data_IF_430607188314
#
_entry.id   IF_430607188314
#
_cell.length_a   1.000
_cell.length_b   1.000
_cell.length_c   1.000
_cell.angle_alpha   90.00
_cell.angle_beta   90.00
_cell.angle_gamma   90.00
#
_symmetry.space_group_name_H-M   'P 1'
#
loop_
_entity.id
_entity.type
_entity.pdbx_description
1 polymer ?
#
# COMPACT_ATOMS: atom_id res chain seq x y z
N UNK A 1 -13.59 34.14 35.13
CA UNK A 1 -12.84 34.13 33.65
C UNK A 1 -11.69 34.34 33.06
N UNK A 2 -11.12 33.66 32.77
CA UNK A 2 -9.94 33.61 31.54
C UNK A 2 -9.86 32.14 31.20
N UNK A 3 -10.02 32.73 29.43
CA UNK A 3 -10.20 31.45 28.65
C UNK A 3 -8.38 31.13 28.04
N UNK A 4 -7.79 30.69 28.60
CA UNK A 4 -6.33 30.35 27.68
C UNK A 4 -7.33 29.02 26.92
N UNK A 5 -7.34 28.98 25.87
CA UNK A 5 -5.75 28.88 24.67
C UNK A 5 -4.83 28.32 24.72
N UNK A 6 -5.27 26.58 24.16
CA UNK A 6 -4.00 25.94 24.10
C UNK A 6 -4.38 25.30 22.47
N UNK A 7 -4.21 26.26 21.46
CA UNK A 7 -4.22 25.70 20.25
C UNK A 7 -2.77 25.43 20.02
N UNK A 8 -2.59 24.33 19.79
CA UNK A 8 -1.68 23.75 18.78
C UNK A 8 -1.43 22.17 18.57
N UNK A 9 -1.85 22.06 17.39
CA UNK A 9 -1.58 20.73 16.87
C UNK A 9 -1.86 19.46 17.17
N UNK A 10 -3.20 19.37 16.71
CA UNK A 10 -3.52 17.59 16.02
C UNK A 10 -2.07 17.20 15.45
N UNK A 11 -1.09 16.69 16.25
CA UNK A 11 -0.60 15.89 14.80
C UNK A 11 -1.27 13.95 14.96
N UNK A 12 -2.26 14.16 14.11
CA UNK A 12 -2.74 12.74 13.55
C UNK A 12 -1.37 11.94 13.31
N UNK A 13 -0.85 11.18 14.73
CA UNK A 13 -0.67 9.85 14.82
C UNK A 13 -1.74 9.11 13.59
N UNK A 14 -1.64 9.40 12.77
CA UNK A 14 -1.48 8.29 11.44
C UNK A 14 -0.86 7.05 11.34
N UNK A 15 -1.22 6.02 12.50
CA UNK A 15 -1.13 4.74 12.99
C UNK A 15 -0.41 3.84 12.01
N UNK A 16 0.31 4.04 11.18
CA UNK A 16 0.85 3.65 10.09
C UNK A 16 2.40 3.00 10.66
N UNK A 17 2.23 1.27 10.22
CA UNK A 17 3.98 1.33 10.37
C UNK A 17 4.28 0.42 11.64
N UNK A 18 4.05 -0.75 12.19
CA UNK A 18 4.90 -1.19 13.15
C UNK A 18 5.72 -2.59 12.58
N UNK A 19 6.58 -2.59 11.98
CA UNK A 19 7.89 -3.72 12.09
C UNK A 19 7.66 -5.12 11.48
N UNK A 20 9.09 -5.76 11.20
CA UNK A 20 9.23 -7.06 10.23
C UNK A 20 8.24 -8.34 10.87
N UNK A 21 7.31 -8.18 10.85
CA UNK A 21 6.98 -10.35 11.44
C UNK A 21 5.48 -9.77 12.78
N UNK A 22 5.09 -8.28 12.43
CA UNK A 22 3.85 -8.30 14.13
C UNK A 22 2.41 -8.44 12.49
N UNK A 23 2.14 -9.29 13.10
CA UNK A 23 0.50 -9.35 11.92
C UNK A 23 0.24 -8.94 10.81
N UNK A 24 0.27 -9.70 9.41
CA UNK A 24 -0.31 -9.40 8.37
C UNK A 24 -1.80 -9.46 8.62
N UNK A 25 -2.15 -8.22 9.40
CA UNK A 25 -3.96 -8.53 9.30
C UNK A 25 -4.35 -7.77 7.78
N UNK A 26 -5.00 -9.01 6.87
CA UNK A 26 -4.61 -8.69 5.76
C UNK A 26 -5.07 -7.57 5.30
N UNK A 27 -4.15 -6.46 4.48
CA UNK A 27 -5.13 -5.07 4.81
C UNK A 27 -5.64 -4.89 3.87
N UNK A 28 -6.44 -3.77 3.94
CA UNK A 28 -7.33 -3.43 3.20
C UNK A 28 -6.48 -2.71 1.88
N UNK A 29 -5.69 -2.45 2.47
CA UNK A 29 -4.29 -1.87 1.36
C UNK A 29 -4.22 -3.27 -0.05
N UNK A 30 -4.40 -4.89 0.66
CA UNK A 30 -4.31 -5.75 -0.68
C UNK A 30 -5.26 -5.98 -1.02
N UNK A 31 -6.40 -5.84 -1.18
CA UNK A 31 -7.41 -6.00 -1.85
C UNK A 31 -8.01 -4.99 -2.46
N UNK A 32 -7.36 -3.47 -2.02
CA UNK A 32 -7.52 -2.24 -3.17
C UNK A 32 -6.45 -2.51 -4.47
N UNK A 33 -5.41 -3.05 -3.89
CA UNK A 33 -3.99 -3.58 -4.73
C UNK A 33 -4.85 -4.40 -5.82
N UNK A 34 -5.43 -5.58 -5.39
CA UNK A 34 -5.54 -6.59 -6.66
C UNK A 34 -6.87 -6.23 -7.25
N UNK A 35 -7.68 -4.62 -6.58
CA UNK A 35 -9.17 -4.48 -7.44
C UNK A 35 -8.14 -3.31 -8.29
N UNK A 36 -7.20 -2.90 -8.06
CA UNK A 36 -6.37 -1.63 -9.62
C UNK A 36 -5.77 -2.49 -10.29
N UNK A 37 -5.08 -3.59 -9.56
CA UNK A 37 -4.61 -4.41 -10.75
C UNK A 37 -5.38 -5.08 -11.90
N UNK A 38 -6.38 -5.72 -11.49
CA UNK A 38 -7.18 -5.94 -12.11
C UNK A 38 -8.01 -5.00 -12.94
N UNK A 39 -8.12 -4.03 -12.68
CA UNK A 39 -8.76 -3.02 -13.42
C UNK A 39 -7.69 -2.43 -14.46
N UNK A 40 -6.32 -2.35 -14.17
CA UNK A 40 -5.68 -2.04 -14.81
C UNK A 40 -5.03 -2.98 -15.94
N UNK A 41 -5.35 -4.24 -15.79
CA UNK A 41 -4.98 -5.28 -17.10
C UNK A 41 -6.09 -5.45 -17.78
N UNK A 42 -7.31 -5.42 -17.57
CA UNK A 42 -8.43 -5.11 -18.25
C UNK A 42 -9.09 -4.03 -18.84
N UNK A 43 -8.43 -2.94 -18.43
CA UNK A 43 -8.15 -1.66 -19.51
C UNK A 43 -7.19 -1.43 -20.28
N UNK A 44 -6.32 -1.96 -19.83
CA UNK A 44 -4.95 -1.71 -21.11
C UNK A 44 -5.25 -3.04 -21.95
N UNK A 45 -5.88 -3.93 -21.89
CA UNK A 45 -5.96 -5.29 -22.75
C UNK A 45 -4.52 -6.29 -22.65
N UNK A 46 -3.67 -5.98 -21.48
CA UNK A 46 -2.25 -6.86 -21.54
C UNK A 46 -2.71 -8.15 -21.28
N UNK A 47 -3.78 -8.66 -21.14
CA UNK A 47 -3.86 -9.74 -20.97
C UNK A 47 -5.12 -10.63 -20.87
N UNK A 48 -6.09 -11.38 -22.14
CA UNK A 48 -7.32 -12.28 -22.30
C UNK A 48 -8.15 -12.46 -20.73
N UNK A 49 -8.76 -12.25 -19.95
CA UNK A 49 -9.64 -11.78 -18.72
C UNK A 49 -9.92 -13.33 -18.06
N UNK A 50 -9.70 -14.04 -18.82
CA UNK A 50 -9.90 -15.57 -18.24
C UNK A 50 -8.73 -16.43 -18.59
N UNK A 51 -7.50 -16.13 -18.59
CA UNK A 51 -6.77 -17.00 -19.22
C UNK A 51 -5.57 -16.57 -17.71
N UNK A 52 -4.94 -18.23 -17.34
CA UNK A 52 -4.30 -18.18 -16.51
C UNK A 52 -2.96 -17.25 -16.21
N UNK A 53 -3.01 -16.92 -17.09
CA UNK A 53 -1.86 -15.79 -17.37
C UNK A 53 -2.26 -14.48 -16.77
N UNK A 54 -3.52 -14.53 -16.31
CA UNK A 54 -4.16 -12.70 -16.03
C UNK A 54 -4.19 -12.86 -14.29
N UNK A 55 -4.41 -14.18 -14.11
CA UNK A 55 -4.63 -14.33 -12.54
C UNK A 55 -3.02 -14.22 -11.99
N UNK A 56 -1.90 -14.53 -13.08
CA UNK A 56 -0.28 -14.57 -12.23
C UNK A 56 -0.18 -13.23 -12.56
N UNK A 57 -0.60 -12.40 -13.82
CA UNK A 57 -0.09 -10.95 -13.97
C UNK A 57 -1.09 -10.68 -12.64
N UNK A 58 -2.25 -10.46 -12.43
CA UNK A 58 -2.55 -9.99 -11.49
C UNK A 58 -2.03 -9.78 -10.55
N UNK A 59 -1.64 -10.73 -9.67
CA UNK A 59 -0.78 -11.41 -8.30
C UNK A 59 0.58 -10.19 -8.40
N UNK A 60 1.18 -10.66 -9.48
CA UNK A 60 2.65 -9.66 -9.70
C UNK A 60 2.15 -8.22 -9.47
N UNK A 61 1.00 -7.84 -9.97
CA UNK A 61 1.15 -6.22 -10.58
C UNK A 61 0.28 -5.52 -9.03
N UNK A 62 -0.31 -6.40 -8.47
CA UNK A 62 -1.26 -6.49 -6.66
C UNK A 62 0.28 -6.22 -6.22
N UNK A 63 0.84 -6.95 -6.11
CA UNK A 63 2.26 -6.76 -5.09
C UNK A 63 2.96 -5.58 -5.85
N UNK A 64 3.25 -4.96 -6.65
CA UNK A 64 3.69 -4.34 -6.76
C UNK A 64 3.44 -2.76 -6.67
N UNK A 65 1.83 -2.73 -6.65
CA UNK A 65 1.14 -1.78 -6.35
C UNK A 65 0.89 -1.70 -4.75
N UNK A 66 0.89 -2.85 -4.18
CA UNK A 66 0.85 -2.65 -2.87
C UNK A 66 2.27 -2.16 -2.40
N UNK A 67 3.96 -3.14 -2.75
CA UNK A 67 5.05 -2.76 -2.36
C UNK A 67 5.90 -1.04 -2.64
N UNK A 68 4.80 -0.43 -3.52
CA UNK A 68 5.27 0.94 -4.52
C UNK A 68 4.25 1.82 -3.21
N UNK A 69 2.94 1.57 -2.86
CA UNK A 69 2.26 2.56 -1.71
C UNK A 69 3.07 2.19 -0.67
N UNK A 70 3.21 1.09 -0.13
CA UNK A 70 3.85 0.99 1.27
C UNK A 70 5.34 1.68 0.93
N UNK A 71 6.08 1.34 -0.45
CA UNK A 71 7.30 2.13 -0.74
C UNK A 71 7.64 3.64 -0.36
N UNK A 72 6.60 4.03 -0.59
CA UNK A 72 6.48 5.87 -0.23
C UNK A 72 6.24 6.04 1.13
N UNK A 73 5.35 5.32 1.66
CA UNK A 73 5.55 5.41 3.40
C UNK A 73 7.14 4.74 3.78
N UNK A 74 7.80 3.43 3.26
CA UNK A 74 9.00 3.53 3.58
C UNK A 74 10.04 4.50 3.21
N UNK A 75 9.66 5.13 2.34
CA UNK A 75 10.42 5.89 1.58
C UNK A 75 10.98 7.30 2.55
N UNK A 76 10.65 7.33 3.43
CA UNK A 76 11.23 7.69 5.13
C UNK A 76 12.08 7.05 5.78
N UNK A 77 12.16 5.48 5.19
CA UNK A 77 12.95 4.82 5.94
C UNK A 77 13.97 4.51 4.82
N UNK A 78 15.56 4.42 5.08
CA UNK A 78 16.71 4.39 4.50
C UNK A 78 16.61 3.40 4.38
N UNK A 79 15.99 2.48 2.97
CA UNK A 79 17.05 1.04 3.14
C UNK A 79 18.55 1.15 2.64
N UNK A 80 19.23 0.76 3.56
CA UNK A 80 20.44 0.55 3.25
C UNK A 80 20.82 -0.55 2.76
N UNK A 81 20.85 -1.34 1.10
CA UNK A 81 21.04 -2.28 1.15
C UNK A 81 22.63 -2.21 1.01
N UNK A 82 23.88 -2.92 1.51
CA UNK A 82 24.96 -2.62 1.50
C UNK A 82 25.38 -4.76 0.32
N UNK A 83 25.69 -4.29 -0.39
CA UNK A 83 26.31 -5.77 -1.40
C UNK A 83 27.69 -5.56 -1.01
#
# INVERSE_FOLDING_TARGET
MRYGSQDGAAGADSGGTQGPGGELTVPMAWLYAEYIADELLRTGDLMPPTSFEFRAGRDALALTIYLSDVSDELSGIRVVSQL
#
